data_IF_347909177051
#
_entry.id   IF_347909177051
#
_cell.length_a   1.000
_cell.length_b   1.000
_cell.length_c   1.000
_cell.angle_alpha   90.00
_cell.angle_beta   90.00
_cell.angle_gamma   90.00
#
_symmetry.space_group_name_H-M   'P 1'
#
loop_
_entity.id
_entity.type
_entity.pdbx_description
1 polymer ?
#
# COMPACT_ATOMS: atom_id res chain seq x y z
N UNK A 1 -49.33 33.22 14.43
CA UNK A 1 -48.50 32.95 15.92
C UNK A 1 -47.10 32.15 15.17
N UNK A 2 -46.29 33.74 15.07
CA UNK A 2 -44.78 33.60 14.20
C UNK A 2 -43.99 32.84 15.69
N UNK A 3 -43.34 31.95 15.34
CA UNK A 3 -42.50 31.24 16.11
C UNK A 3 -40.60 31.64 15.82
N UNK A 4 -40.11 32.08 16.27
CA UNK A 4 -38.41 32.57 15.90
C UNK A 4 -37.47 31.52 16.10
N UNK A 5 -36.89 31.83 15.22
CA UNK A 5 -35.57 30.92 14.92
C UNK A 5 -34.47 31.49 16.19
N UNK A 6 -33.46 30.08 16.93
CA UNK A 6 -32.70 30.32 17.75
C UNK A 6 -31.32 30.11 17.02
N UNK A 7 -30.44 30.82 16.20
CA UNK A 7 -29.51 30.97 16.05
C UNK A 7 -28.58 30.60 17.17
N UNK A 8 -27.53 29.43 17.28
CA UNK A 8 -26.34 28.82 18.01
C UNK A 8 -25.19 29.88 18.45
N UNK A 9 -24.99 30.38 19.03
CA UNK A 9 -23.62 31.23 18.90
C UNK A 9 -22.16 30.74 19.26
N UNK A 10 -21.40 31.12 18.49
CA UNK A 10 -19.74 31.13 18.76
C UNK A 10 -18.77 29.77 19.04
N UNK A 11 -18.00 29.86 17.90
CA UNK A 11 -17.33 28.98 17.60
C UNK A 11 -15.68 29.27 18.08
N UNK A 12 -15.71 30.15 19.19
CA UNK A 12 -14.37 30.71 19.71
C UNK A 12 -14.07 30.04 20.92
N UNK A 13 -15.06 29.32 21.64
CA UNK A 13 -14.24 29.13 23.36
C UNK A 13 -13.65 27.61 22.92
N UNK A 14 -13.82 26.65 22.36
CA UNK A 14 -13.61 25.42 22.08
C UNK A 14 -11.86 25.54 21.78
N UNK A 15 -11.50 26.39 20.44
CA UNK A 15 -10.02 26.26 20.66
C UNK A 15 -9.03 26.74 21.68
N UNK A 16 -9.71 27.40 22.53
CA UNK A 16 -8.70 28.05 23.68
C UNK A 16 -8.81 26.45 24.29
N UNK A 17 -9.30 25.62 24.52
CA UNK A 17 -9.21 24.57 25.62
C UNK A 17 -8.82 23.27 25.08
N UNK A 18 -8.17 23.40 23.05
CA UNK A 18 -7.54 22.74 22.67
C UNK A 18 -5.68 22.71 22.57
N UNK A 19 -5.75 24.21 23.11
CA UNK A 19 -3.81 24.47 22.91
C UNK A 19 -4.06 24.43 24.74
N UNK A 20 -4.71 24.68 25.60
CA UNK A 20 -3.96 24.18 27.11
C UNK A 20 -4.15 22.86 27.38
N UNK A 21 -4.50 21.73 26.22
CA UNK A 21 -4.17 20.32 26.41
C UNK A 21 -2.71 20.21 25.58
N UNK A 22 -2.53 20.80 25.10
CA UNK A 22 -1.09 20.37 23.99
C UNK A 22 0.09 20.99 24.61
N UNK A 23 -0.21 21.53 25.77
CA UNK A 23 0.73 22.20 26.49
C UNK A 23 0.94 21.42 27.97
N UNK A 24 0.72 21.00 27.92
CA UNK A 24 0.43 19.52 29.17
C UNK A 24 1.78 18.61 28.82
N UNK A 25 3.00 18.45 28.94
CA UNK A 25 4.20 17.81 28.72
C UNK A 25 4.11 16.79 30.10
N UNK A 26 3.79 15.94 29.38
CA UNK A 26 3.24 14.51 30.81
C UNK A 26 5.30 13.90 31.30
N UNK A 27 5.20 14.05 32.70
CA UNK A 27 6.03 14.06 33.41
C UNK A 27 6.71 12.11 33.63
N UNK A 28 6.24 11.63 32.07
CA UNK A 28 6.73 10.38 32.02
C UNK A 28 8.34 9.95 31.76
N UNK A 29 8.91 9.25 32.25
CA UNK A 29 10.45 8.82 32.05
C UNK A 29 10.90 8.56 30.28
N UNK A 30 9.90 8.38 29.98
CA UNK A 30 10.22 8.29 28.35
C UNK A 30 9.98 9.23 27.30
N UNK A 31 9.87 10.44 27.80
CA UNK A 31 10.35 11.65 27.00
C UNK A 31 10.75 12.74 28.08
N UNK A 32 11.69 12.78 28.83
CA UNK A 32 12.73 13.66 29.39
C UNK A 32 13.59 13.96 28.48
N UNK A 33 13.40 15.31 27.75
CA UNK A 33 14.52 16.11 27.29
C UNK A 33 15.28 17.08 28.71
N UNK A 34 16.30 16.78 28.89
CA UNK A 34 17.10 17.00 29.72
C UNK A 34 17.13 18.72 29.67
N UNK A 35 16.75 19.46 30.47
CA UNK A 35 16.87 20.72 30.94
C UNK A 35 17.46 21.01 32.56
N UNK A 36 19.31 20.69 32.59
CA UNK A 36 20.21 21.34 33.34
C UNK A 36 21.26 20.64 33.40
N UNK A 37 22.43 21.43 33.05
CA UNK A 37 23.23 22.00 33.83
C UNK A 37 24.11 23.33 33.50
N UNK A 38 23.53 24.40 34.16
CA UNK A 38 25.39 25.17 34.81
C UNK A 38 26.34 25.37 35.24
N UNK A 39 27.61 25.21 34.65
CA UNK A 39 28.56 25.57 35.67
C UNK A 39 28.88 25.12 36.97
N UNK A 40 29.69 24.43 37.04
CA UNK A 40 31.05 24.76 38.54
C UNK A 40 31.86 23.58 37.99
N UNK A 41 33.08 24.60 38.62
CA UNK A 41 35.00 24.10 38.29
C UNK A 41 34.69 22.74 39.45
N UNK A 42 35.73 22.03 38.89
CA UNK A 42 37.07 21.35 39.91
C UNK A 42 37.58 20.16 39.30
N UNK A 43 39.64 20.48 39.20
CA UNK A 43 40.34 19.89 39.49
C UNK A 43 40.51 18.65 39.11
N UNK A 44 41.21 18.10 38.21
CA UNK A 44 43.33 17.93 38.16
C UNK A 44 43.08 16.57 38.47
N UNK A 45 43.56 15.76 37.86
CA UNK A 45 45.13 14.98 37.89
C UNK A 45 45.73 14.81 36.57
N UNK A 46 47.34 15.03 37.05
CA UNK A 46 48.41 14.45 35.66
C UNK A 46 48.17 12.89 35.37
N UNK A 47 49.26 12.93 33.91
CA UNK A 47 49.69 11.68 33.58
C UNK A 47 50.14 12.03 32.46
N UNK A 48 51.63 11.84 32.12
CA UNK A 48 53.08 12.28 31.17
C UNK A 48 53.15 10.95 30.30
N UNK A 49 52.63 10.94 29.22
CA UNK A 49 52.99 9.62 28.36
C UNK A 49 53.37 9.82 26.85
N UNK A 50 54.40 9.80 26.36
CA UNK A 50 54.74 10.22 25.13
C UNK A 50 54.44 9.15 23.93
N UNK A 51 53.55 9.99 22.78
CA UNK A 51 53.28 9.80 21.66
C UNK A 51 54.11 9.45 20.77
N UNK A 52 54.62 8.32 20.07
CA UNK A 52 55.10 7.80 19.24
C UNK A 52 54.75 8.30 17.85
N UNK A 53 56.04 9.20 17.16
CA UNK A 53 55.40 9.22 15.64
C UNK A 53 54.66 8.24 14.60
N UNK A 54 53.54 8.28 14.31
CA UNK A 54 53.25 7.70 13.28
C UNK A 54 52.56 8.50 12.39
N UNK A 55 52.87 7.94 10.83
CA UNK A 55 52.45 8.69 9.78
C UNK A 55 51.11 9.16 9.14
N UNK A 56 51.20 10.26 9.28
CA UNK A 56 50.60 11.31 8.39
C UNK A 56 50.45 10.62 6.87
N UNK A 57 49.23 9.99 7.20
CA UNK A 57 48.76 9.44 5.86
C UNK A 57 47.45 10.22 5.33
N UNK A 58 48.14 11.33 4.88
CA UNK A 58 46.67 12.66 4.53
C UNK A 58 45.61 12.11 3.06
N UNK A 59 45.20 11.13 3.46
CA UNK A 59 43.53 10.68 2.22
C UNK A 59 42.48 11.72 2.88
N UNK A 60 42.40 12.63 1.98
CA UNK A 60 41.64 12.97 1.83
C UNK A 60 40.16 12.49 0.75
N UNK A 61 39.53 12.99 1.55
CA UNK A 61 37.47 12.92 0.54
C UNK A 61 36.98 11.21 0.82
N UNK A 62 35.90 10.76 0.64
CA UNK A 62 35.14 11.62 1.02
C UNK A 62 34.02 11.07 1.98
N UNK A 63 34.17 11.79 3.28
CA UNK A 63 33.01 10.89 4.70
C UNK A 63 31.74 11.92 4.32
N UNK A 64 30.86 11.38 2.90
CA UNK A 64 29.88 11.83 2.58
C UNK A 64 29.01 10.47 3.74
N UNK A 65 28.18 11.37 5.00
CA UNK A 65 27.28 10.54 5.63
C UNK A 65 25.97 10.49 5.05
N UNK A 66 25.83 9.64 3.70
CA UNK A 66 24.50 8.67 3.13
C UNK A 66 23.55 9.01 4.10
N UNK A 67 22.85 10.46 4.00
CA UNK A 67 21.39 10.22 5.02
C UNK A 67 20.30 9.75 3.32
N UNK A 68 20.06 8.28 3.70
CA UNK A 68 18.92 7.58 3.69
C UNK A 68 17.84 8.00 3.93
N UNK A 69 16.83 8.17 3.03
CA UNK A 69 15.32 8.41 2.96
C UNK A 69 14.37 7.71 1.91
N UNK A 70 13.71 6.40 2.57
CA UNK A 70 12.84 6.34 1.67
C UNK A 70 11.48 6.09 2.40
N UNK A 71 10.36 6.52 1.11
CA UNK A 71 8.96 6.56 1.16
C UNK A 71 8.69 5.16 1.05
N UNK A 72 7.36 4.69 1.74
CA UNK A 72 7.14 3.08 1.12
C UNK A 72 5.14 4.11 1.71
N UNK A 73 4.91 4.31 0.34
CA UNK A 73 3.72 4.41 -0.24
C UNK A 73 3.21 2.60 0.33
N UNK A 74 2.29 2.40 0.81
CA UNK A 74 1.32 1.16 1.43
C UNK A 74 0.00 1.05 0.60
N UNK A 75 0.09 -0.24 0.57
CA UNK A 75 -1.61 -0.25 0.08
C UNK A 75 -2.27 -0.10 1.01
N UNK A 76 -3.84 0.32 1.11
CA UNK A 76 -4.57 -0.03 1.93
C UNK A 76 -4.82 -1.84 2.62
N UNK A 77 -4.53 -2.34 4.09
CA UNK A 77 -4.49 -3.84 3.98
C UNK A 77 -5.77 -3.95 5.47
N UNK A 78 -6.79 -5.01 4.89
CA UNK A 78 -7.59 -5.28 5.92
C UNK A 78 -7.30 -6.33 6.59
N UNK A 79 -7.46 -6.92 7.33
CA UNK A 79 -7.33 -8.16 8.38
C UNK A 79 -8.27 -8.53 9.14
N UNK A 80 -8.74 -9.91 9.33
CA UNK A 80 -9.53 -10.42 10.38
C UNK A 80 -10.68 -10.81 9.34
N UNK A 81 -11.92 -12.01 10.33
CA UNK A 81 -12.91 -12.36 10.53
C UNK A 81 -13.90 -11.79 9.12
N UNK A 82 -14.38 -12.27 8.46
CA UNK A 82 -15.69 -11.23 7.72
C UNK A 82 -14.97 -10.01 6.50
N UNK A 83 -13.91 -10.11 6.88
CA UNK A 83 -13.17 -8.46 6.09
C UNK A 83 -13.57 -8.86 4.60
N UNK A 84 -13.26 -10.13 3.81
CA UNK A 84 -13.82 -10.12 2.50
C UNK A 84 -14.94 -10.16 2.08
N UNK A 85 -16.00 -10.11 2.76
CA UNK A 85 -17.29 -9.87 3.13
C UNK A 85 -17.15 -8.02 2.49
N UNK A 86 -16.90 -7.37 2.75
CA UNK A 86 -16.49 -5.93 2.55
C UNK A 86 -16.17 -5.14 1.10
N UNK A 87 -15.84 -6.39 0.11
CA UNK A 87 -14.97 -5.85 -1.32
C UNK A 87 -16.17 -4.97 -1.86
N UNK A 88 -17.36 -6.01 -2.32
CA UNK A 88 -18.55 -5.25 -2.80
C UNK A 88 -19.12 -4.04 -2.46
N UNK A 89 -18.99 -3.35 -0.69
CA UNK A 89 -19.02 -1.57 -0.77
C UNK A 89 -17.74 -1.29 -0.88
N UNK A 90 -16.75 -1.52 -0.99
CA UNK A 90 -15.22 -0.89 -1.56
C UNK A 90 -15.70 -0.89 -3.37
N UNK A 91 -15.54 -1.38 -3.63
CA UNK A 91 -16.17 -1.45 -5.14
C UNK A 91 -16.72 -1.04 -5.71
N UNK A 92 -18.45 -0.81 -4.69
CA UNK A 92 -19.56 0.43 -5.04
C UNK A 92 -19.03 1.61 -4.70
N UNK A 93 -18.33 1.90 -3.65
CA UNK A 93 -17.48 3.04 -3.25
C UNK A 93 -16.43 3.61 -4.64
N UNK A 94 -15.68 3.03 -5.08
CA UNK A 94 -15.43 3.18 -6.42
C UNK A 94 -15.99 3.20 -7.96
N UNK A 95 -17.40 3.03 -7.18
CA UNK A 95 -17.95 3.30 -8.49
C UNK A 95 -17.63 2.42 -9.70
N UNK A 96 -17.35 1.27 -9.37
CA UNK A 96 -16.87 0.47 -10.42
C UNK A 96 -18.07 -0.35 -10.85
N UNK A 97 -18.32 -0.06 -12.76
CA UNK A 97 -18.76 -0.67 -13.71
C UNK A 97 -19.39 -2.02 -14.00
N UNK A 98 -17.61 -2.49 -13.77
CA UNK A 98 -17.35 -4.06 -14.32
C UNK A 98 -16.50 -4.23 -13.62
N UNK A 99 -16.70 -5.41 -12.63
CA UNK A 99 -15.56 -6.37 -12.60
C UNK A 99 -14.99 -7.38 -12.85
N UNK A 100 -13.72 -7.21 -13.06
CA UNK A 100 -13.64 -8.95 -13.42
C UNK A 100 -12.76 -9.66 -12.05
N UNK A 101 -13.13 -10.50 -11.32
CA UNK A 101 -12.83 -11.44 -10.48
C UNK A 101 -12.56 -12.52 -11.07
N UNK A 102 -11.28 -12.48 -10.74
CA UNK A 102 -9.89 -13.78 -11.04
C UNK A 102 -9.77 -14.45 -10.10
N UNK A 103 -10.03 -15.95 -10.10
CA UNK A 103 -10.07 -16.73 -8.85
C UNK A 103 -9.41 -18.26 -10.02
N UNK A 104 -8.97 -19.21 -8.97
CA UNK A 104 -8.73 -20.99 -9.51
C UNK A 104 -9.87 -21.63 -9.27
N UNK A 105 -9.92 -22.58 -9.84
CA UNK A 105 -11.16 -23.78 -10.04
C UNK A 105 -11.17 -24.28 -8.37
N UNK A 106 -9.86 -23.99 -7.80
CA UNK A 106 -10.55 -24.80 -6.18
C UNK A 106 -11.28 -23.66 -5.07
N UNK A 107 -10.60 -22.16 -5.31
CA UNK A 107 -10.89 -21.30 -4.63
C UNK A 107 -12.49 -21.01 -5.01
N UNK A 108 -12.96 -20.94 -6.28
CA UNK A 108 -13.94 -21.09 -6.85
C UNK A 108 -15.11 -21.95 -6.34
N UNK A 109 -14.89 -22.80 -5.77
CA UNK A 109 -15.74 -23.88 -4.84
C UNK A 109 -15.63 -23.59 -3.61
N UNK A 110 -15.03 -22.63 -3.20
CA UNK A 110 -15.00 -22.89 -1.47
C UNK A 110 -16.02 -21.77 -0.59
N UNK A 111 -16.95 -21.25 -0.26
CA UNK A 111 -17.39 -20.92 0.60
C UNK A 111 -16.82 -19.10 0.48
N UNK A 112 -15.24 -18.68 0.83
CA UNK A 112 -14.97 -17.53 0.41
C UNK A 112 -15.15 -17.23 -0.79
N UNK A 113 -15.71 -17.65 -2.26
CA UNK A 113 -16.11 -17.45 -2.66
C UNK A 113 -17.96 -16.96 -3.57
N UNK A 114 -18.12 -17.69 -2.50
CA UNK A 114 -19.99 -17.19 -1.91
C UNK A 114 -20.24 -15.85 -1.77
N UNK A 115 -19.16 -15.44 -0.49
CA UNK A 115 -18.86 -14.63 0.06
C UNK A 115 -18.45 -13.29 -0.64
N UNK A 116 -17.70 -13.01 -1.76
CA UNK A 116 -17.39 -12.22 -2.37
C UNK A 116 -19.03 -11.95 -3.68
N UNK A 117 -19.38 -13.35 -3.97
CA UNK A 117 -19.89 -13.13 -5.14
C UNK A 117 -21.68 -11.98 -3.70
N UNK A 118 -21.64 -12.92 -2.79
CA UNK A 118 -23.04 -12.37 -2.21
C UNK A 118 -22.74 -10.66 -1.63
N UNK A 119 -21.41 -10.23 -1.80
CA UNK A 119 -21.11 -9.16 -1.13
C UNK A 119 -21.34 -8.02 -2.48
N UNK A 120 -20.43 -8.34 -3.60
CA UNK A 120 -21.00 -8.04 -5.31
C UNK A 120 -22.40 -7.61 -5.35
N UNK A 121 -23.02 -8.92 -5.30
CA UNK A 121 -24.87 -8.59 -5.64
C UNK A 121 -25.61 -7.91 -4.59
N UNK A 122 -25.21 -7.43 -3.17
CA UNK A 122 -25.43 -7.02 -2.13
C UNK A 122 -25.38 -5.46 -2.59
N UNK A 123 -24.74 -5.39 -3.03
CA UNK A 123 -24.18 -3.78 -3.07
C UNK A 123 -24.59 -3.22 -5.11
N UNK A 124 -25.09 -4.32 -5.55
CA UNK A 124 -25.45 -3.97 -6.97
C UNK A 124 -23.75 -3.56 -8.18
N UNK A 125 -22.72 -4.35 -7.90
CA UNK A 125 -22.07 -4.11 -8.18
C UNK A 125 -21.58 -5.23 -9.48
N UNK A 126 -21.42 -4.86 -10.71
CA UNK A 126 -21.57 -5.80 -12.09
C UNK A 126 -19.90 -6.01 -11.99
N UNK A 127 -20.13 -7.71 -12.20
CA UNK A 127 -19.08 -8.73 -12.63
C UNK A 127 -19.01 -9.75 -13.30
N UNK A 128 -17.80 -10.03 -13.64
CA UNK A 128 -17.63 -11.13 -14.73
C UNK A 128 -16.65 -12.44 -13.81
N UNK A 129 -16.51 -13.40 -14.07
CA UNK A 129 -15.37 -14.28 -13.32
C UNK A 129 -14.87 -15.17 -14.19
N UNK A 130 -13.49 -15.29 -13.92
CA UNK A 130 -12.24 -15.72 -14.60
C UNK A 130 -11.68 -16.81 -13.46
N UNK A 131 -12.51 -17.86 -13.79
CA UNK A 131 -12.28 -18.93 -12.63
C UNK A 131 -10.95 -20.30 -12.76
N UNK A 132 -10.20 -20.20 -14.16
CA UNK A 132 -9.37 -20.93 -14.77
C UNK A 132 -7.84 -20.56 -14.27
N UNK A 133 -7.25 -19.47 -13.76
CA UNK A 133 -6.06 -19.34 -12.53
C UNK A 133 -5.40 -20.94 -12.82
N UNK A 134 -4.15 -21.28 -13.03
CA UNK A 134 -3.02 -22.20 -12.88
C UNK A 134 -2.10 -21.42 -11.43
N UNK A 135 -2.02 -22.68 -10.55
CA UNK A 135 -1.02 -22.58 -9.42
C UNK A 135 -0.04 -22.32 -9.90
N UNK A 136 0.61 -22.50 -11.17
CA UNK A 136 1.86 -22.41 -11.88
C UNK A 136 1.18 -22.06 -13.28
N UNK A 137 1.37 -20.89 -13.62
CA UNK A 137 0.76 -20.30 -15.19
C UNK A 137 1.69 -20.15 -15.68
N UNK A 138 1.53 -20.39 -16.92
CA UNK A 138 2.28 -20.92 -18.43
C UNK A 138 1.74 -19.49 -19.15
N UNK A 139 2.63 -19.37 -20.17
CA UNK A 139 2.34 -18.42 -20.97
C UNK A 139 0.78 -18.38 -21.73
N UNK A 140 0.68 -19.71 -22.27
CA UNK A 140 -1.19 -20.20 -22.78
C UNK A 140 -1.86 -19.86 -21.64
N UNK A 141 -1.70 -19.99 -20.41
CA UNK A 141 -2.78 -19.36 -18.99
C UNK A 141 -2.66 -18.25 -19.15
N UNK A 142 -1.36 -17.37 -19.13
CA UNK A 142 -1.90 -16.04 -18.98
C UNK A 142 -2.45 -15.34 -20.41
N UNK A 143 -2.12 -15.82 -21.81
CA UNK A 143 -2.90 -15.42 -23.23
C UNK A 143 -3.78 -15.55 -22.50
N UNK A 144 -4.68 -16.70 -22.11
CA UNK A 144 -6.10 -17.31 -21.65
C UNK A 144 -6.79 -16.48 -21.00
N UNK A 145 -6.53 -15.87 -20.15
CA UNK A 145 -6.36 -14.77 -18.88
C UNK A 145 -6.74 -13.28 -19.46
N UNK A 146 -5.63 -13.23 -20.50
CA UNK A 146 -5.33 -11.55 -20.92
C UNK A 146 -6.62 -10.93 -22.15
N UNK A 147 -6.86 -12.12 -22.87
CA UNK A 147 -8.08 -12.64 -24.09
C UNK A 147 -9.38 -12.64 -23.13
N UNK A 148 -9.97 -13.03 -22.17
CA UNK A 148 -10.80 -13.03 -21.50
C UNK A 148 -10.83 -11.66 -21.06
N UNK A 149 -9.91 -11.18 -20.64
CA UNK A 149 -9.83 -9.69 -19.98
C UNK A 149 -10.40 -8.99 -20.81
N UNK A 150 -9.33 -8.89 -22.28
CA UNK A 150 -10.18 -8.06 -23.22
C UNK A 150 -11.07 -8.25 -24.04
N UNK A 151 -11.62 -9.26 -23.96
CA UNK A 151 -12.96 -9.23 -24.27
C UNK A 151 -14.21 -9.04 -23.84
N UNK A 152 -13.93 -8.86 -22.16
CA UNK A 152 -14.61 -8.45 -21.40
C UNK A 152 -14.64 -6.55 -20.59
N UNK A 153 -13.55 -6.37 -21.01
CA UNK A 153 -13.35 -4.78 -20.74
C UNK A 153 -13.51 -4.07 -19.61
N UNK A 154 -13.00 -4.57 -18.36
CA UNK A 154 -13.55 -4.99 -17.45
C UNK A 154 -13.10 -3.11 -16.95
N UNK A 155 -12.94 -2.80 -15.68
CA UNK A 155 -13.11 -0.85 -15.20
C UNK A 155 -12.10 -1.43 -14.12
N UNK A 156 -12.32 -2.03 -13.22
CA UNK A 156 -11.74 -2.83 -11.88
C UNK A 156 -11.63 -4.32 -11.80
N UNK A 157 -10.67 -5.06 -11.03
CA UNK A 157 -9.85 -5.98 -10.89
C UNK A 157 -10.37 -6.31 -9.37
N UNK A 158 -10.86 -7.65 -9.42
CA UNK A 158 -10.45 -8.36 -8.09
C UNK A 158 -10.05 -9.65 -8.18
N UNK A 159 -8.99 -9.88 -7.46
CA UNK A 159 -8.19 -10.76 -7.29
C UNK A 159 -8.46 -12.02 -5.40
N UNK A 160 -9.08 -13.20 -5.74
CA UNK A 160 -9.74 -14.34 -5.27
C UNK A 160 -8.86 -15.13 -4.75
N UNK A 161 -7.35 -15.64 -4.21
CA UNK A 161 -6.88 -16.70 -3.95
C UNK A 161 -5.82 -16.65 -3.64
N UNK A 162 -4.83 -17.07 -4.02
CA UNK A 162 -3.05 -17.03 -3.68
C UNK A 162 -2.18 -16.36 -4.79
N UNK A 163 -1.10 -16.72 -4.62
CA UNK A 163 0.01 -15.88 -4.95
C UNK A 163 -0.49 -15.68 -6.91
N UNK A 164 -0.23 -16.97 -7.29
CA UNK A 164 -0.77 -17.52 -8.48
C UNK A 164 -1.89 -16.50 -9.33
N UNK A 165 -3.01 -16.40 -8.31
CA UNK A 165 -4.21 -16.00 -8.72
C UNK A 165 -3.91 -13.94 -8.71
N UNK A 166 -3.58 -13.84 -8.05
CA UNK A 166 -2.73 -12.06 -8.17
C UNK A 166 -2.04 -12.01 -8.99
N UNK A 167 -0.41 -12.55 -9.29
CA UNK A 167 -0.10 -12.33 -10.37
C UNK A 167 -0.56 -12.62 -11.87
N UNK A 168 -1.38 -13.63 -12.16
CA UNK A 168 -2.37 -13.51 -13.16
C UNK A 168 -3.40 -12.34 -13.39
N UNK A 169 -3.77 -11.63 -12.52
CA UNK A 169 -4.28 -10.58 -12.40
C UNK A 169 -4.05 -9.65 -13.22
N UNK A 170 -2.69 -9.17 -11.91
CA UNK A 170 -1.60 -8.33 -12.36
C UNK A 170 -1.40 -8.26 -13.85
N UNK A 171 -1.18 -9.23 -14.52
CA UNK A 171 -0.90 -9.50 -16.09
C UNK A 171 -1.76 -9.47 -16.80
N UNK A 172 -2.99 -9.45 -16.25
CA UNK A 172 -4.55 -8.89 -17.21
C UNK A 172 -4.31 -8.10 -17.32
N UNK A 173 -4.53 -7.06 -16.10
CA UNK A 173 -4.65 -5.70 -15.82
C UNK A 173 -3.63 -5.33 -16.51
N UNK A 174 -2.57 -5.11 -16.50
CA UNK A 174 -1.24 -4.33 -17.58
C UNK A 174 -1.44 -4.74 -19.02
N UNK A 175 -2.02 -6.37 -19.42
CA UNK A 175 -1.93 -6.17 -20.85
C UNK A 175 -3.50 -5.82 -21.08
N UNK A 176 -4.90 -5.80 -20.43
CA UNK A 176 -5.66 -5.05 -20.89
C UNK A 176 -4.96 -3.14 -21.73
N UNK A 177 -4.06 -2.32 -20.90
CA UNK A 177 -3.71 -1.14 -21.32
C UNK A 177 -2.64 -1.35 -22.18
N UNK A 178 -2.13 -2.39 -22.62
CA UNK A 178 -1.26 -2.62 -23.78
C UNK A 178 -1.63 -3.59 -24.43
N UNK A 179 -2.54 -3.45 -25.10
CA UNK A 179 -3.12 -4.68 -26.11
C UNK A 179 -2.12 -4.86 -27.20
N UNK A 180 -1.20 -4.47 -27.75
CA UNK A 180 -0.37 -4.69 -28.41
C UNK A 180 0.83 -4.99 -28.44
N UNK A 181 1.45 -5.16 -26.76
CA UNK A 181 2.91 -5.80 -26.67
C UNK A 181 2.60 -7.01 -26.58
N UNK A 182 3.97 -7.54 -26.95
CA UNK A 182 4.06 -9.36 -26.60
C UNK A 182 3.96 -9.62 -24.87
N UNK A 183 4.33 -10.67 -24.48
CA UNK A 183 3.84 -10.84 -23.05
C UNK A 183 4.98 -11.08 -22.32
N UNK A 184 6.55 -11.15 -23.26
CA UNK A 184 7.75 -10.93 -22.66
C UNK A 184 8.30 -9.46 -22.32
N UNK A 185 7.28 -8.34 -23.02
CA UNK A 185 8.01 -7.45 -23.41
C UNK A 185 8.08 -6.81 -22.11
N UNK A 186 7.29 -6.92 -20.96
CA UNK A 186 7.59 -6.50 -19.61
C UNK A 186 8.25 -7.32 -18.18
N UNK A 187 8.79 -8.30 -19.07
CA UNK A 187 9.63 -8.86 -18.45
C UNK A 187 11.12 -8.63 -18.37
N UNK A 188 11.65 -9.29 -17.21
CA UNK A 188 13.15 -8.48 -17.20
C UNK A 188 14.02 -9.20 -17.71
N UNK A 189 14.97 -8.92 -18.35
CA UNK A 189 16.34 -9.34 -19.08
C UNK A 189 16.61 -10.68 -18.49
N UNK A 190 16.99 -11.86 -18.73
CA UNK A 190 17.55 -11.97 -20.09
C UNK A 190 16.22 -12.11 -21.00
N UNK A 191 15.34 -12.94 -20.43
CA UNK A 191 13.87 -13.72 -20.90
C UNK A 191 13.17 -12.33 -21.42
N UNK A 192 12.93 -11.06 -21.46
CA UNK A 192 12.49 -10.45 -21.70
C UNK A 192 13.23 -8.46 -21.91
N UNK A 193 12.16 -7.73 -22.23
CA UNK A 193 13.04 -6.59 -23.07
C UNK A 193 13.18 -5.51 -21.31
N UNK A 194 12.13 -6.03 -20.50
CA UNK A 194 12.33 -4.89 -19.18
C UNK A 194 12.06 -3.66 -19.36
N UNK A 195 10.86 -3.64 -20.53
CA UNK A 195 10.73 -2.41 -20.69
C UNK A 195 9.37 -1.61 -19.49
N UNK A 196 9.26 -0.25 -19.77
CA UNK A 196 9.02 0.54 -18.37
C UNK A 196 7.69 0.74 -18.57
N UNK A 197 6.69 0.05 -17.55
CA UNK A 197 5.06 0.93 -17.48
C UNK A 197 5.12 2.04 -17.59
N UNK A 198 4.30 2.71 -18.30
CA UNK A 198 4.14 4.35 -18.19
C UNK A 198 2.58 4.59 -18.30
N UNK A 199 1.55 3.59 -18.65
CA UNK A 199 0.13 3.74 -18.40
C UNK A 199 -0.10 3.82 -17.65
N UNK A 200 -1.45 4.35 -16.77
CA UNK A 200 -1.84 3.96 -15.55
C UNK A 200 -2.85 2.98 -15.58
N UNK A 201 -2.45 2.31 -14.48
CA UNK A 201 -3.66 0.66 -14.68
C UNK A 201 -4.75 0.19 -14.00
N UNK A 202 -5.78 -0.49 -14.36
CA UNK A 202 -7.09 -0.27 -13.67
C UNK A 202 -7.16 -0.80 -12.55
N UNK A 203 -7.68 -0.42 -11.21
CA UNK A 203 -7.46 -0.35 -9.73
C UNK A 203 -7.94 -1.83 -9.71
N UNK A 204 -6.87 -2.47 -8.82
CA UNK A 204 -7.24 -4.09 -8.55
C UNK A 204 -7.32 -3.97 -6.76
N UNK A 205 -8.36 -5.06 -6.16
CA UNK A 205 -8.19 -5.39 -5.16
C UNK A 205 -7.92 -6.77 -4.86
N UNK A 206 -7.42 -7.27 -3.53
CA UNK A 206 -6.75 -8.03 -3.73
C UNK A 206 -7.39 -9.15 -2.20
N UNK A 207 -8.22 -10.31 -2.20
CA UNK A 207 -8.51 -11.01 -1.12
C UNK A 207 -7.61 -12.21 -1.40
N UNK A 208 -7.19 -12.82 -0.01
CA UNK A 208 -6.33 -13.97 0.27
C UNK A 208 -6.73 -15.05 1.11
#
# INVERSE_FOLDING_TARGET
>A
MSAAVRVAQNSKSSIKSLISLMNRSCTCPAHSHARAIQNQQQQQHQGVGQHHHVHTADCKHDDKEHEYAFEMASSTMRFGEGVTGEVGQDLANMKAKKVLVMTDPNIAKLPVMKTVVDSLKANGVPYVIYDRTRAEPTDKSFQDAIDFTKAHQPDVFLAVGGGSVMDTCKAANLYLHYPDVDLLEFVNAPIGKGSVIHKTLSPLIASK
#
